data_IF_470775258804
#
_entry.id   IF_470775258804
#
_cell.length_a   1.000
_cell.length_b   1.000
_cell.length_c   1.000
_cell.angle_alpha   90.00
_cell.angle_beta   90.00
_cell.angle_gamma   90.00
#
_symmetry.space_group_name_H-M   'P 1'
#
loop_
_entity.id
_entity.type
_entity.pdbx_description
1 polymer ?
#
# COMPACT_ATOMS: atom_id res chain seq x y z
N UNK A 1 4.64 39.32 20.73
CA UNK A 1 3.25 38.15 21.33
C UNK A 1 3.61 37.16 20.32
N UNK A 2 3.64 35.87 20.84
CA UNK A 2 3.68 34.92 19.75
C UNK A 2 2.09 34.47 19.78
N UNK A 3 1.66 34.70 18.08
CA UNK A 3 0.67 33.62 17.67
C UNK A 3 0.76 32.29 17.77
N UNK A 4 1.10 32.06 19.30
CA UNK A 4 0.68 29.85 19.15
C UNK A 4 -0.95 30.04 19.37
N UNK A 5 -1.13 29.33 18.15
CA UNK A 5 -2.05 28.96 17.37
C UNK A 5 -3.24 28.44 18.42
N UNK A 6 -3.86 28.60 18.98
CA UNK A 6 -5.10 27.51 19.58
C UNK A 6 -5.89 26.28 19.52
N UNK A 7 -5.33 25.76 18.03
CA UNK A 7 -5.89 24.78 17.71
C UNK A 7 -4.79 23.50 17.83
N UNK A 8 -3.19 24.21 18.26
CA UNK A 8 -2.06 23.50 18.36
C UNK A 8 -2.16 23.37 19.90
N UNK A 9 -2.51 23.71 20.62
CA UNK A 9 -2.72 23.75 22.49
C UNK A 9 -3.89 23.16 22.88
N UNK A 10 -3.98 22.15 23.61
CA UNK A 10 -4.91 21.52 24.77
C UNK A 10 -4.93 22.37 25.85
N UNK A 11 -6.40 22.91 25.75
CA UNK A 11 -6.38 23.70 27.08
C UNK A 11 -7.59 22.67 27.81
N UNK A 12 -7.90 21.69 27.67
CA UNK A 12 -8.58 20.76 29.03
C UNK A 12 -8.51 19.87 29.00
N UNK A 13 -7.44 19.42 29.86
CA UNK A 13 -6.82 17.94 29.90
C UNK A 13 -7.73 16.27 29.87
N UNK A 14 -9.05 16.65 29.43
CA UNK A 14 -10.01 15.89 29.27
C UNK A 14 -10.32 15.18 28.38
N UNK A 15 -9.98 15.67 27.09
CA UNK A 15 -11.04 15.54 25.56
C UNK A 15 -9.50 15.46 24.89
N UNK A 16 -8.85 14.01 24.69
CA UNK A 16 -7.50 13.69 23.72
C UNK A 16 -8.07 13.24 22.36
N UNK A 17 -8.76 12.73 22.31
CA UNK A 17 -9.49 12.28 21.04
C UNK A 17 -9.70 12.99 20.38
N UNK A 18 -10.42 14.31 20.58
CA UNK A 18 -11.11 15.08 19.35
C UNK A 18 -10.19 16.24 19.28
N UNK A 19 -8.83 16.13 19.45
CA UNK A 19 -7.70 17.21 19.64
C UNK A 19 -7.32 17.10 17.70
N UNK A 20 -7.02 18.13 17.33
CA UNK A 20 -6.33 18.15 15.44
C UNK A 20 -5.43 17.59 15.95
N UNK A 21 -4.23 17.67 16.69
CA UNK A 21 -2.82 17.22 17.55
C UNK A 21 -3.09 15.53 16.43
N UNK A 22 -4.17 15.02 16.90
CA UNK A 22 -4.13 13.57 16.21
C UNK A 22 -4.05 13.16 15.07
N UNK A 23 -5.13 14.23 13.79
CA UNK A 23 -5.27 13.84 12.68
C UNK A 23 -3.56 14.83 12.34
N UNK A 24 -3.12 15.41 12.71
CA UNK A 24 -1.95 16.18 11.96
C UNK A 24 -0.73 14.70 12.39
N UNK A 25 -0.79 14.46 13.89
CA UNK A 25 0.70 13.39 14.07
C UNK A 25 -0.12 12.28 13.05
N UNK A 26 -1.27 11.32 12.77
CA UNK A 26 -1.73 10.68 11.28
C UNK A 26 -1.63 10.52 10.20
N UNK A 27 -1.58 12.14 9.87
CA UNK A 27 -1.90 12.23 8.35
C UNK A 27 -0.87 12.92 7.71
N UNK A 28 -0.31 13.72 8.56
CA UNK A 28 1.00 15.01 8.41
C UNK A 28 2.35 14.71 8.75
N UNK A 29 2.37 14.22 9.79
CA UNK A 29 3.55 13.93 10.13
C UNK A 29 4.13 13.16 9.47
N UNK A 30 5.43 12.90 9.26
CA UNK A 30 6.19 11.67 8.35
C UNK A 30 5.93 12.01 6.92
N UNK A 31 5.93 13.41 6.38
CA UNK A 31 5.66 13.46 4.85
C UNK A 31 4.27 12.60 4.31
N UNK A 32 3.43 12.90 5.36
CA UNK A 32 1.78 12.49 4.65
C UNK A 32 2.34 10.66 4.20
N UNK A 33 2.95 10.40 5.47
CA UNK A 33 2.81 8.53 5.43
C UNK A 33 1.48 7.73 5.49
N UNK A 34 0.89 7.96 5.98
CA UNK A 34 -0.54 7.48 6.35
C UNK A 34 -1.91 8.41 5.99
N UNK A 35 -1.11 9.70 5.35
CA UNK A 35 -2.59 9.98 4.77
C UNK A 35 -3.04 9.37 3.37
N UNK A 36 -4.37 9.76 3.05
CA UNK A 36 -5.06 8.86 2.41
C UNK A 36 -4.28 9.32 0.88
N UNK A 37 -4.54 8.72 -0.10
CA UNK A 37 -3.56 9.20 -1.29
C UNK A 37 -5.08 9.63 -2.24
N UNK A 38 -4.56 10.83 -3.26
CA UNK A 38 -5.57 11.32 -3.64
C UNK A 38 -5.83 10.29 -5.44
N UNK A 39 -7.15 10.69 -5.79
CA UNK A 39 -7.64 9.40 -6.45
C UNK A 39 -6.96 10.00 -8.17
N UNK A 40 -6.55 11.28 -8.62
CA UNK A 40 -5.85 11.79 -9.80
C UNK A 40 -4.72 11.84 -9.71
N UNK A 41 -3.64 11.16 -9.18
CA UNK A 41 -2.48 10.89 -8.93
C UNK A 41 -2.23 9.42 -9.60
N UNK A 42 -2.18 8.79 -10.66
CA UNK A 42 -2.20 7.86 -11.49
C UNK A 42 -1.41 7.85 -12.97
N UNK A 43 -1.08 6.75 -13.42
CA UNK A 43 -0.38 6.91 -14.67
C UNK A 43 -0.68 4.83 -15.15
N UNK A 44 -1.13 5.13 -16.44
CA UNK A 44 -1.26 4.03 -17.25
C UNK A 44 -0.63 3.44 -18.26
N UNK A 45 0.19 1.93 -18.17
CA UNK A 45 1.07 2.04 -19.06
C UNK A 45 0.25 0.47 -19.94
N UNK A 46 0.39 0.68 -20.75
CA UNK A 46 -0.14 -0.57 -22.02
C UNK A 46 1.49 -1.04 -22.88
N UNK A 47 1.49 -2.30 -22.49
CA UNK A 47 2.69 -3.41 -23.17
C UNK A 47 1.86 -3.75 -24.02
N UNK A 48 1.90 -4.22 -25.28
CA UNK A 48 1.91 -5.12 -26.17
C UNK A 48 2.69 -6.41 -26.25
N UNK A 49 2.45 -7.28 -26.54
CA UNK A 49 3.09 -8.21 -27.00
C UNK A 49 3.90 -8.27 -28.52
N UNK A 50 4.83 -9.01 -28.45
CA UNK A 50 5.92 -8.40 -29.97
C UNK A 50 5.20 -9.11 -31.25
N UNK A 51 4.21 -9.33 -31.18
CA UNK A 51 3.11 -9.83 -32.32
C UNK A 51 2.48 -8.79 -32.86
N UNK A 52 1.67 -8.29 -31.47
CA UNK A 52 1.20 -7.29 -31.24
C UNK A 52 1.67 -6.18 -32.07
N UNK A 53 2.75 -5.84 -31.75
CA UNK A 53 4.07 -4.14 -31.99
C UNK A 53 4.07 -4.49 -33.39
N UNK A 54 4.34 -5.33 -34.23
CA UNK A 54 4.26 -5.44 -35.45
C UNK A 54 3.54 -4.85 -36.32
N UNK A 55 1.62 -5.15 -35.97
CA UNK A 55 0.79 -5.63 -36.59
C UNK A 55 0.17 -4.20 -36.71
N UNK A 56 0.36 -3.66 -34.95
CA UNK A 56 -0.19 -2.38 -33.49
C UNK A 56 0.48 -1.39 -34.46
N UNK A 57 0.59 -0.38 -35.51
CA UNK A 57 1.55 0.51 -35.84
C UNK A 57 1.24 1.60 -34.99
N UNK A 58 -0.07 2.07 -35.13
CA UNK A 58 -0.43 3.45 -34.37
C UNK A 58 -0.34 3.13 -32.80
N UNK A 59 -0.67 2.25 -31.96
CA UNK A 59 -0.90 2.03 -31.09
C UNK A 59 0.62 1.86 -30.35
N UNK A 60 2.09 1.19 -31.06
CA UNK A 60 2.99 0.62 -30.74
C UNK A 60 4.11 2.01 -30.63
N UNK A 61 3.55 2.92 -31.65
CA UNK A 61 4.40 4.01 -31.53
C UNK A 61 4.19 5.15 -31.05
N UNK A 62 2.50 5.27 -30.12
CA UNK A 62 1.94 6.03 -29.84
C UNK A 62 1.86 5.44 -28.20
N UNK A 63 2.02 4.45 -27.92
CA UNK A 63 1.34 3.89 -26.39
C UNK A 63 1.86 5.12 -25.32
N UNK A 64 2.81 5.77 -25.07
CA UNK A 64 2.71 6.48 -24.16
C UNK A 64 2.02 7.63 -23.62
N UNK A 65 1.72 8.20 -24.80
CA UNK A 65 0.77 9.22 -24.83
C UNK A 65 -0.32 8.57 -24.21
N UNK A 66 -0.80 7.56 -25.10
CA UNK A 66 -2.36 6.95 -25.05
C UNK A 66 -2.30 6.80 -23.36
N UNK A 67 -1.65 6.42 -22.66
CA UNK A 67 -1.02 5.73 -21.44
C UNK A 67 -1.67 7.36 -20.17
N UNK A 68 -1.59 8.63 -21.08
CA UNK A 68 -1.72 9.90 -20.47
C UNK A 68 -2.86 10.20 -21.20
N UNK A 69 -3.43 9.86 -21.89
CA UNK A 69 -5.02 10.20 -22.60
C UNK A 69 -6.04 9.28 -21.11
N UNK A 70 -5.60 8.14 -20.54
CA UNK A 70 -6.55 7.81 -19.92
C UNK A 70 -7.11 8.34 -18.93
N UNK A 71 -8.21 9.05 -18.82
CA UNK A 71 -9.20 9.36 -18.15
C UNK A 71 -10.23 9.36 -16.91
N UNK A 72 -10.35 7.66 -16.88
CA UNK A 72 -10.63 6.95 -15.33
C UNK A 72 -9.50 6.03 -15.53
N UNK A 73 -9.33 5.08 -14.69
CA UNK A 73 -9.30 3.76 -14.62
C UNK A 73 -9.33 3.05 -13.12
N UNK A 74 -10.26 2.08 -13.33
CA UNK A 74 -10.57 0.84 -12.42
C UNK A 74 -9.61 0.45 -11.44
N UNK A 75 -9.33 0.20 -10.20
CA UNK A 75 -8.52 -0.92 -9.90
C UNK A 75 -9.47 -2.21 -9.51
N UNK A 76 -8.46 -3.17 -9.57
CA UNK A 76 -8.78 -4.63 -9.78
C UNK A 76 -9.37 -5.21 -8.66
N UNK A 77 -10.64 -5.71 -8.76
CA UNK A 77 -11.81 -6.24 -7.89
C UNK A 77 -11.57 -7.50 -7.51
N UNK A 78 -11.83 -8.32 -6.47
CA UNK A 78 -11.94 -9.74 -6.41
C UNK A 78 -12.40 -10.22 -5.47
N UNK A 79 -13.76 -10.91 -5.94
CA UNK A 79 -14.31 -11.88 -4.99
C UNK A 79 -13.74 -13.07 -4.31
N UNK A 80 -14.38 -13.60 -3.05
CA UNK A 80 -13.47 -14.55 -2.56
C UNK A 80 -14.98 -15.47 -2.02
N UNK A 81 -15.09 -16.99 -2.73
CA UNK A 81 -15.98 -17.52 -2.62
C UNK A 81 -15.71 -17.90 -1.35
N UNK A 82 -16.44 -18.57 -0.17
CA UNK A 82 -16.28 -19.16 1.00
C UNK A 82 -17.41 -19.40 1.38
N UNK A 83 -17.13 -21.18 1.62
CA UNK A 83 -18.11 -22.07 2.26
C UNK A 83 -17.90 -22.44 3.88
N UNK A 84 -19.03 -22.12 4.46
CA UNK A 84 -19.19 -22.86 5.68
C UNK A 84 -19.54 -24.28 5.77
N UNK A 85 -18.20 -25.23 6.91
CA UNK A 85 -18.76 -25.95 7.39
C UNK A 85 -18.92 -26.26 8.98
N UNK A 86 -19.46 -26.82 9.27
CA UNK A 86 -19.66 -27.22 11.05
C UNK A 86 -18.80 -28.31 11.21
N UNK A 87 -18.40 -28.19 11.83
CA UNK A 87 -16.75 -29.02 12.78
C UNK A 87 -17.37 -28.63 14.27
N UNK A 88 -17.43 -30.20 14.96
CA UNK A 88 -18.62 -30.58 16.08
C UNK A 88 -18.87 -29.03 16.45
N UNK A 89 -19.88 -28.89 15.98
CA UNK A 89 -20.27 -27.66 16.45
C UNK A 89 -19.43 -26.34 16.41
N UNK A 90 -19.36 -26.27 15.67
CA UNK A 90 -18.11 -24.90 15.71
C UNK A 90 -18.16 -24.61 13.74
N UNK A 91 -18.64 -23.26 13.82
CA UNK A 91 -18.71 -23.04 12.33
C UNK A 91 -17.66 -22.67 11.63
N UNK A 92 -16.79 -23.08 10.77
CA UNK A 92 -15.13 -23.14 9.95
C UNK A 92 -15.45 -22.70 8.71
N UNK A 93 -15.43 -21.16 8.44
CA UNK A 93 -15.13 -20.60 6.91
C UNK A 93 -14.30 -21.06 5.92
N UNK A 94 -14.24 -21.99 4.99
CA UNK A 94 -12.90 -22.07 4.05
C UNK A 94 -13.35 -21.67 2.76
N UNK A 95 -12.20 -20.59 2.41
CA UNK A 95 -12.11 -20.19 1.11
C UNK A 95 -11.85 -21.42 -0.21
N UNK A 96 -12.67 -20.96 -0.83
CA UNK A 96 -12.66 -22.32 -2.34
C UNK A 96 -12.75 -21.81 -3.41
N UNK A 97 -12.18 -20.33 -3.98
CA UNK A 97 -12.25 -19.96 -5.43
C UNK A 97 -11.76 -17.98 -4.91
N UNK A 98 -11.36 -17.67 -5.89
CA UNK A 98 -10.79 -16.33 -6.38
C UNK A 98 -11.32 -16.20 -7.55
N UNK A 99 -12.56 -14.73 -7.78
CA UNK A 99 -12.68 -14.37 -8.96
C UNK A 99 -12.49 -13.06 -8.89
N UNK A 100 -11.79 -13.02 -10.09
CA UNK A 100 -11.24 -11.71 -10.61
C UNK A 100 -12.49 -10.61 -11.43
N UNK A 101 -12.71 -9.42 -11.42
CA UNK A 101 -13.35 -8.50 -11.32
C UNK A 101 -13.42 -7.78 -12.83
N UNK A 102 -14.10 -7.60 -14.23
CA UNK A 102 -13.26 -6.85 -15.25
C UNK A 102 -13.14 -5.35 -14.49
N UNK A 103 -11.99 -4.91 -15.39
CA UNK A 103 -11.13 -3.60 -14.72
C UNK A 103 -12.06 -2.62 -16.30
N UNK A 104 -12.52 -1.70 -15.79
CA UNK A 104 -13.07 -0.18 -16.74
C UNK A 104 -11.91 0.78 -16.89
N UNK A 105 -11.56 0.65 -17.95
CA UNK A 105 -10.52 2.37 -18.65
C UNK A 105 -11.43 3.07 -19.83
N UNK A 106 -11.47 4.23 -19.28
CA UNK A 106 -12.25 5.51 -20.05
C UNK A 106 -10.70 6.50 -20.74
N UNK A 107 -11.11 6.73 -21.72
CA UNK A 107 -9.67 7.61 -22.42
C UNK A 107 -10.60 8.48 -22.93
N UNK A 108 -9.65 9.81 -22.72
CA UNK A 108 -10.09 11.41 -23.73
C UNK A 108 -10.36 10.17 -25.25
N UNK A 109 -11.15 11.25 -26.16
CA UNK A 109 -11.27 10.73 -27.28
C UNK A 109 -10.31 11.93 -28.26
N UNK A 110 -9.11 12.04 -28.62
CA UNK A 110 -8.30 12.99 -28.85
C UNK A 110 -8.64 13.05 -30.43
N UNK A 111 -8.06 14.05 -31.08
CA UNK A 111 -8.65 14.47 -32.30
C UNK A 111 -7.74 13.62 -33.38
N UNK A 112 -6.41 13.52 -32.88
CA UNK A 112 -5.25 12.45 -33.24
C UNK A 112 -6.06 11.17 -33.95
N UNK A 113 -6.47 11.10 -32.80
CA UNK A 113 -7.72 9.67 -33.37
C UNK A 113 -6.21 8.57 -32.10
N UNK A 114 -5.87 9.03 -31.52
CA UNK A 114 -4.66 7.53 -30.72
C UNK A 114 -5.68 6.85 -30.02
N UNK A 115 -6.13 6.98 -28.92
CA UNK A 115 -6.95 6.31 -28.59
C UNK A 115 -7.86 5.44 -29.27
N UNK A 116 -8.69 5.98 -30.28
CA UNK A 116 -9.67 5.38 -30.85
C UNK A 116 -9.03 4.41 -32.28
N UNK A 117 -7.26 4.87 -32.26
CA UNK A 117 -6.86 3.99 -33.41
C UNK A 117 -5.99 2.83 -32.44
N UNK A 118 -5.97 2.87 -31.04
CA UNK A 118 -5.41 1.67 -30.46
C UNK A 118 -7.03 0.41 -30.44
N UNK A 119 -8.22 1.23 -30.21
CA UNK A 119 -9.32 0.31 -30.39
C UNK A 119 -9.20 -0.22 -31.87
N UNK A 120 -9.66 0.27 -33.08
CA UNK A 120 -8.91 -0.13 -34.49
C UNK A 120 -8.14 -1.14 -34.88
N UNK A 121 -6.79 -0.86 -33.92
CA UNK A 121 -5.60 -1.64 -33.88
C UNK A 121 -6.26 -3.27 -33.34
N UNK A 122 -6.63 -3.23 -32.15
CA UNK A 122 -7.23 -4.07 -31.53
C UNK A 122 -8.14 -5.14 -32.08
N UNK A 123 -8.95 -4.40 -33.07
CA UNK A 123 -9.98 -4.72 -33.63
C UNK A 123 -9.34 -5.84 -34.74
N UNK A 124 -8.57 -5.28 -35.63
CA UNK A 124 -7.97 -5.81 -37.02
C UNK A 124 -6.97 -6.76 -36.19
N UNK A 125 -6.41 -6.63 -35.02
CA UNK A 125 -5.68 -7.84 -34.34
C UNK A 125 -6.16 -8.92 -34.05
N UNK A 126 -7.81 -8.98 -33.98
CA UNK A 126 -8.38 -10.63 -33.52
C UNK A 126 -9.55 -10.98 -34.69
N UNK A 127 -9.92 -9.76 -34.85
CA UNK A 127 -10.99 -9.66 -36.22
C UNK A 127 -10.46 -9.68 -37.17
N UNK A 128 -10.87 -10.74 -38.23
CA UNK A 128 -10.25 -10.33 -39.64
C UNK A 128 -11.51 -9.06 -40.50
N UNK A 129 -12.84 -8.89 -39.83
CA UNK A 129 -13.63 -7.60 -40.13
C UNK A 129 -12.97 -6.37 -40.25
N UNK A 130 -12.44 -6.17 -39.14
CA UNK A 130 -11.52 -5.06 -39.31
C UNK A 130 -10.33 -4.61 -40.58
N UNK A 131 -9.81 -6.19 -41.24
CA UNK A 131 -8.70 -6.31 -42.33
C UNK A 131 -9.52 -5.77 -43.47
N UNK A 132 -10.69 -6.20 -43.70
CA UNK A 132 -11.37 -5.73 -45.37
C UNK A 132 -11.67 -4.14 -45.29
N UNK A 133 -11.77 -4.18 -46.59
CA UNK A 133 -12.01 -2.57 -47.04
C UNK A 133 -13.44 -2.35 -47.91
N UNK A 134 -14.23 -1.34 -47.48
CA UNK A 134 -15.72 -1.20 -48.13
C UNK A 134 -16.10 -1.00 -49.27
N UNK A 135 -14.29 -0.57 -49.75
CA UNK A 135 -14.26 -0.50 -51.31
C UNK A 135 -13.93 -0.62 -52.44
N UNK A 136 -14.57 -1.16 -53.39
CA UNK A 136 -14.11 -1.47 -54.60
C UNK A 136 -13.40 -0.36 -55.29
N UNK A 137 -12.03 0.08 -54.95
CA UNK A 137 -11.46 1.20 -56.05
C UNK A 137 -10.57 0.76 -56.93
N UNK A 138 -10.48 1.18 -58.09
CA UNK A 138 -9.77 0.72 -59.03
C UNK A 138 -8.59 -0.22 -58.70
N UNK A 139 -7.49 0.47 -57.64
CA UNK A 139 -6.68 -0.04 -57.20
C UNK A 139 -6.52 -1.52 -56.56
N UNK A 140 -7.56 -1.07 -55.82
CA UNK A 140 -7.92 -2.40 -54.73
C UNK A 140 -8.19 -4.16 -55.48
N UNK A 141 -8.09 -4.21 -57.03
CA UNK A 141 -7.90 -5.57 -57.65
C UNK A 141 -6.56 -6.24 -57.42
N UNK A 142 -5.44 -5.48 -57.34
CA UNK A 142 -4.44 -6.24 -56.95
C UNK A 142 -3.39 -6.55 -55.70
N UNK A 143 -4.51 -6.53 -54.93
CA UNK A 143 -4.23 -6.73 -53.44
C UNK A 143 -4.95 -7.90 -52.45
N UNK A 144 -5.95 -8.22 -52.93
CA UNK A 144 -7.04 -9.55 -52.53
C UNK A 144 -7.64 -9.38 -51.33
N UNK A 145 -7.84 -7.56 -51.39
CA UNK A 145 -8.90 -6.90 -50.73
C UNK A 145 -10.28 -6.44 -51.04
N UNK A 146 -10.88 -7.59 -52.21
CA UNK A 146 -11.85 -7.16 -53.10
C UNK A 146 -13.30 -7.93 -52.36
N UNK A 147 -14.23 -7.38 -52.43
CA UNK A 147 -15.73 -6.92 -52.23
C UNK A 147 -15.59 -8.12 -50.87
N UNK A 148 -15.30 -8.33 -49.76
CA UNK A 148 -16.08 -8.95 -48.45
C UNK A 148 -17.33 -8.01 -48.35
N UNK A 149 -17.73 -6.74 -48.45
CA UNK A 149 -18.64 -6.30 -47.69
C UNK A 149 -19.81 -5.94 -49.42
N UNK A 150 -19.54 -6.38 -50.38
CA UNK A 150 -20.20 -6.37 -51.52
C UNK A 150 -21.48 -6.99 -51.03
N UNK A 151 -22.50 -6.57 -51.73
CA UNK A 151 -24.03 -7.30 -51.95
C UNK A 151 -24.04 -8.36 -52.93
N UNK A 152 -23.78 -9.78 -52.40
CA UNK A 152 -23.25 -10.89 -52.93
C UNK A 152 -25.11 -12.01 -52.57
N UNK A 153 -24.98 -12.86 -54.04
CA UNK A 153 -25.85 -14.09 -53.82
C UNK A 153 -25.46 -14.78 -52.79
N UNK A 154 -26.54 -16.14 -52.23
CA UNK A 154 -25.94 -16.96 -51.44
C UNK A 154 -25.35 -18.20 -52.01
N UNK A 155 -24.87 -17.79 -53.89
CA UNK A 155 -24.45 -18.78 -54.80
C UNK A 155 -22.94 -18.22 -54.88
N UNK A 156 -22.63 -16.65 -54.23
CA UNK A 156 -21.24 -16.72 -54.69
C UNK A 156 -19.95 -17.68 -54.32
N UNK A 157 -19.56 -17.69 -55.04
CA UNK A 157 -17.84 -18.88 -54.69
C UNK A 157 -16.60 -18.65 -54.07
N UNK A 158 -17.11 -16.76 -53.82
CA UNK A 158 -15.46 -16.32 -53.20
C UNK A 158 -16.03 -15.81 -52.37
N UNK A 159 -16.01 -16.05 -50.93
CA UNK A 159 -16.80 -15.80 -49.58
C UNK A 159 -15.53 -15.34 -48.67
N UNK A 160 -15.09 -14.63 -48.28
CA UNK A 160 -13.86 -14.52 -47.28
C UNK A 160 -13.74 -14.45 -46.27
N UNK A 161 -13.21 -14.48 -45.33
CA UNK A 161 -12.72 -15.11 -43.85
C UNK A 161 -13.16 -13.94 -43.11
N UNK A 162 -14.22 -14.08 -42.19
CA UNK A 162 -14.94 -12.95 -41.24
C UNK A 162 -14.44 -13.34 -39.88
N UNK A 163 -14.53 -12.80 -38.99
CA UNK A 163 -14.39 -12.96 -37.45
C UNK A 163 -13.29 -13.44 -36.75
N UNK A 164 -13.41 -13.90 -35.71
CA UNK A 164 -12.45 -14.40 -35.47
C UNK A 164 -11.37 -15.53 -36.05
N UNK A 165 -11.07 -14.91 -37.02
CA UNK A 165 -10.04 -15.81 -38.10
C UNK A 165 -8.87 -15.23 -38.25
N UNK A 166 -7.89 -15.43 -37.64
CA UNK A 166 -6.55 -14.11 -37.11
C UNK A 166 -5.21 -15.16 -37.17
N UNK A 167 -5.33 -16.63 -37.26
CA UNK A 167 -3.89 -17.05 -37.20
C UNK A 167 -3.41 -16.70 -36.17
N UNK A 168 -3.66 -15.79 -35.03
CA UNK A 168 -2.64 -15.26 -33.94
C UNK A 168 -2.75 -15.96 -32.54
N UNK A 169 -1.22 -16.58 -32.07
CA UNK A 169 -1.51 -17.07 -30.98
C UNK A 169 -1.01 -16.42 -29.71
N UNK A 170 -0.32 -15.25 -29.99
CA UNK A 170 -0.24 -14.22 -28.57
C UNK A 170 -1.23 -13.51 -28.39
N UNK A 171 -1.59 -13.02 -27.28
CA UNK A 171 -2.45 -12.04 -27.07
C UNK A 171 -2.44 -10.72 -27.40
N UNK A 172 -2.89 -9.88 -27.25
CA UNK A 172 -2.56 -8.47 -28.04
C UNK A 172 -1.83 -7.21 -26.89
N UNK A 173 -2.46 -7.68 -25.54
CA UNK A 173 -1.39 -6.86 -24.59
C UNK A 173 -0.53 -7.98 -23.80
N UNK A 174 0.39 -7.71 -23.96
CA UNK A 174 1.30 -8.45 -22.70
C UNK A 174 0.66 -8.67 -21.17
N UNK A 175 0.56 -6.98 -21.18
CA UNK A 175 0.10 -6.25 -19.48
C UNK A 175 -0.09 -4.89 -19.54
N UNK A 176 -1.33 -4.53 -18.86
CA UNK A 176 -1.37 -3.46 -18.50
C UNK A 176 -1.19 -3.23 -17.09
N UNK A 177 -0.30 -2.07 -17.17
CA UNK A 177 -0.06 -1.74 -15.21
C UNK A 177 -0.53 -0.26 -14.73
N UNK A 178 -1.12 -0.56 -14.23
CA UNK A 178 -2.16 1.09 -13.48
C UNK A 178 -0.92 1.39 -12.58
N UNK A 179 -0.36 2.40 -12.12
CA UNK A 179 -0.04 3.10 -11.26
C UNK A 179 -0.48 4.03 -10.64
N UNK A 180 -0.20 4.18 -9.09
CA UNK A 180 -1.06 4.61 -8.19
C UNK A 180 0.22 5.73 -7.87
N UNK A 181 0.08 7.02 -7.37
CA UNK A 181 1.65 7.68 -7.29
C UNK A 181 0.99 8.85 -6.24
N UNK A 182 1.91 8.60 -4.81
CA UNK A 182 2.07 9.65 -3.69
C UNK A 182 3.27 9.50 -3.51
N UNK A 183 4.00 10.87 -2.90
CA UNK A 183 5.09 11.01 -2.41
C UNK A 183 6.54 10.77 -3.13
N UNK A 184 6.31 10.72 -4.70
CA UNK A 184 7.41 10.42 -5.13
C UNK A 184 7.73 8.66 -5.24
N UNK A 185 6.88 8.09 -4.43
CA UNK A 185 6.57 6.60 -4.33
C UNK A 185 5.51 6.06 -5.29
N UNK A 186 5.76 4.86 -5.98
CA UNK A 186 4.90 4.09 -6.68
C UNK A 186 4.18 2.95 -6.28
N UNK A 187 2.93 2.78 -6.41
CA UNK A 187 2.43 1.74 -5.92
C UNK A 187 1.50 1.21 -7.83
N UNK A 188 1.90 -0.23 -7.90
CA UNK A 188 1.30 -0.96 -9.51
C UNK A 188 0.69 -2.00 -9.25
N UNK A 189 -0.17 -1.85 -9.75
CA UNK A 189 -1.57 -3.01 -9.93
C UNK A 189 -1.29 -3.67 -11.94
N UNK A 190 -0.36 -4.70 -11.81
CA UNK A 190 0.39 -5.24 -13.07
C UNK A 190 -1.23 -6.59 -13.46
N UNK A 191 -2.30 -6.20 -14.35
CA UNK A 191 -3.22 -6.91 -14.92
C UNK A 191 -2.40 -7.74 -15.75
N UNK A 192 -2.16 -9.62 -15.73
CA UNK A 192 -1.60 -10.45 -16.61
C UNK A 192 -2.41 -10.47 -17.70
N UNK A 193 -2.15 -10.93 -18.75
CA UNK A 193 -2.73 -11.33 -20.38
C UNK A 193 -3.83 -10.52 -20.15
N UNK A 194 -4.28 -9.44 -20.02
CA UNK A 194 -5.70 -8.91 -20.47
C UNK A 194 -6.28 -8.99 -21.70
N UNK A 195 -7.42 -9.47 -21.69
CA UNK A 195 -8.23 -9.58 -23.15
C UNK A 195 -9.11 -8.47 -22.43
N UNK A 196 -9.56 -7.64 -23.82
CA UNK A 196 -11.16 -6.57 -24.01
C UNK A 196 -12.18 -7.44 -23.90
N UNK A 197 -13.14 -7.42 -22.95
CA UNK A 197 -14.51 -8.09 -22.73
C UNK A 197 -15.14 -7.18 -23.75
N UNK A 198 -15.05 -5.39 -23.29
CA UNK A 198 -16.01 -4.73 -24.13
C UNK A 198 -15.16 -3.84 -24.84
N UNK A 199 -15.12 -2.82 -25.76
CA UNK A 199 -15.10 -1.13 -26.48
C UNK A 199 -16.06 -0.44 -26.65
N UNK A 200 -16.11 0.36 -26.31
CA UNK A 200 -17.00 1.68 -27.01
C UNK A 200 -16.30 2.97 -27.32
N UNK A 201 -16.44 3.35 -28.78
CA UNK A 201 -16.26 4.58 -29.03
C UNK A 201 -17.27 5.89 -28.44
N UNK A 202 -18.02 5.69 -27.20
CA UNK A 202 -18.96 6.65 -27.31
C UNK A 202 -20.54 7.14 -28.02
N UNK A 203 -20.49 8.39 -27.70
CA UNK A 203 -21.76 8.98 -28.71
C UNK A 203 -21.25 10.60 -29.39
N UNK A 204 -22.29 10.31 -29.93
CA UNK A 204 -21.86 12.14 -31.00
C UNK A 204 -23.18 12.50 -31.29
N UNK A 205 -23.56 13.62 -30.34
CA UNK A 205 -24.78 14.62 -29.80
C UNK A 205 -24.72 15.70 -30.65
N UNK A 206 -25.57 16.63 -31.18
CA UNK A 206 -25.14 17.65 -31.76
C UNK A 206 -25.88 18.32 -31.04
N UNK A 207 -26.71 18.47 -29.89
CA UNK A 207 -26.84 19.22 -28.71
C UNK A 207 -26.12 19.92 -27.41
N UNK A 208 -24.86 18.77 -27.16
CA UNK A 208 -24.17 18.57 -26.02
C UNK A 208 -23.13 19.68 -26.77
N UNK A 209 -22.74 20.62 -26.20
CA UNK A 209 -21.62 21.72 -26.42
C UNK A 209 -20.27 21.68 -25.29
N UNK A 210 -20.69 21.43 -24.19
CA UNK A 210 -19.91 20.79 -22.74
C UNK A 210 -19.20 19.55 -23.02
N UNK A 211 -19.99 18.66 -23.08
CA UNK A 211 -19.04 16.80 -22.80
C UNK A 211 -18.41 16.52 -23.91
N UNK A 212 -17.23 16.21 -23.92
CA UNK A 212 -15.56 15.64 -24.02
C UNK A 212 -16.13 14.61 -25.10
N UNK A 213 -15.96 13.74 -25.72
CA UNK A 213 -16.08 12.23 -26.41
C UNK A 213 -15.01 11.54 -25.42
N UNK A 214 -15.66 10.18 -25.34
CA UNK A 214 -14.94 9.41 -24.42
C UNK A 214 -14.73 7.91 -25.30
N UNK A 215 -13.79 7.21 -25.15
CA UNK A 215 -13.63 6.11 -25.01
C UNK A 215 -13.21 5.07 -23.86
N UNK A 216 -13.89 3.76 -24.06
CA UNK A 216 -14.03 2.86 -22.85
C UNK A 216 -13.69 1.70 -23.49
N UNK A 217 -12.92 1.21 -22.00
CA UNK A 217 -12.29 -0.63 -22.46
C UNK A 217 -13.22 -1.23 -21.30
N UNK A 218 -13.59 -1.99 -21.31
CA UNK A 218 -13.60 -3.15 -20.12
C UNK A 218 -12.68 -4.37 -20.81
N UNK A 219 -11.77 -4.88 -19.90
CA UNK A 219 -10.55 -5.73 -19.74
C UNK A 219 -10.86 -6.70 -18.69
N UNK A 220 -10.66 -8.35 -18.90
CA UNK A 220 -10.82 -8.99 -18.38
C UNK A 220 -9.24 -9.67 -17.90
N UNK A 221 -8.98 -10.41 -17.10
CA UNK A 221 -7.61 -10.35 -16.69
C UNK A 221 -7.05 -11.95 -15.94
N UNK A 222 -5.83 -12.76 -16.03
CA UNK A 222 -5.54 -14.03 -15.17
C UNK A 222 -5.26 -13.74 -13.80
N UNK A 223 -4.52 -12.94 -13.79
CA UNK A 223 -4.15 -12.13 -12.63
C UNK A 223 -3.60 -10.87 -11.94
N UNK A 224 -3.19 -10.77 -11.29
CA UNK A 224 -2.91 -9.06 -10.75
C UNK A 224 -1.02 -9.33 -9.98
N UNK A 225 -0.64 -8.63 -10.12
CA UNK A 225 1.01 -8.33 -9.25
C UNK A 225 0.96 -7.19 -9.09
N UNK A 226 1.29 -7.19 -7.43
CA UNK A 226 1.39 -6.06 -7.02
C UNK A 226 2.89 -5.47 -6.94
N UNK A 227 3.03 -4.48 -7.30
CA UNK A 227 4.51 -3.68 -6.97
C UNK A 227 4.51 -2.63 -6.31
N UNK A 228 5.50 -2.15 -5.72
CA UNK A 228 6.06 -0.91 -5.29
C UNK A 228 7.50 -0.27 -5.26
N UNK A 229 8.00 1.11 -5.32
CA UNK A 229 9.13 1.51 -5.42
C UNK A 229 9.21 3.25 -5.59
N UNK A 230 10.29 3.51 -5.65
CA UNK A 230 10.27 5.00 -5.90
C UNK A 230 10.55 5.46 -7.39
N UNK A 231 9.64 6.41 -7.74
CA UNK A 231 9.36 6.80 -8.96
C UNK A 231 10.74 7.84 -9.59
N UNK A 232 11.04 7.16 -10.90
CA UNK A 232 12.42 7.16 -11.58
C UNK A 232 13.51 5.79 -10.81
N UNK A 233 13.19 5.04 -9.78
CA UNK A 233 13.82 4.04 -9.62
C UNK A 233 14.10 3.07 -10.98
N UNK A 234 14.89 2.98 -11.52
CA UNK A 234 14.59 1.58 -12.98
C UNK A 234 14.03 2.16 -14.17
N UNK A 235 14.04 2.93 -13.86
CA UNK A 235 12.94 3.85 -15.27
C UNK A 235 11.20 3.61 -15.09
N UNK A 236 11.02 3.85 -14.12
CA UNK A 236 9.75 2.85 -13.26
C UNK A 236 8.91 4.00 -12.64
N UNK A 237 7.75 4.81 -12.55
CA UNK A 237 6.90 4.02 -13.88
C UNK A 237 7.47 4.43 -15.54
N UNK A 238 7.21 3.61 -16.17
CA UNK A 238 8.24 3.97 -17.71
C UNK A 238 7.16 4.88 -18.46
N UNK A 239 7.42 5.87 -18.98
CA UNK A 239 6.59 7.20 -19.87
C UNK A 239 5.88 8.22 -18.56
N UNK A 240 6.04 8.13 -17.63
CA UNK A 240 5.98 9.35 -16.59
C UNK A 240 6.89 10.16 -16.51
N UNK A 241 6.49 11.35 -16.54
CA UNK A 241 7.72 12.67 -16.82
C UNK A 241 8.28 12.86 -18.04
N UNK A 242 7.96 12.02 -19.20
CA UNK A 242 9.03 11.91 -20.14
C UNK A 242 8.75 13.06 -20.98
N UNK A 243 9.53 13.47 -21.53
CA UNK A 243 9.31 15.33 -22.86
C UNK A 243 8.39 14.24 -23.87
N UNK A 244 8.56 13.22 -24.82
CA UNK A 244 7.70 12.49 -25.42
C UNK A 244 6.19 12.62 -25.27
N UNK A 245 5.80 12.25 -23.96
CA UNK A 245 4.54 12.68 -23.10
C UNK A 245 3.97 14.05 -23.34
N UNK A 246 4.94 15.30 -23.23
CA UNK A 246 4.63 16.60 -23.79
C UNK A 246 4.52 16.78 -22.16
N UNK A 247 4.71 16.13 -21.32
CA UNK A 247 5.35 16.67 -19.63
C UNK A 247 6.18 17.86 -19.36
N UNK A 248 6.09 18.65 -19.00
CA UNK A 248 6.03 19.77 -18.96
C UNK A 248 7.50 20.27 -17.65
N UNK A 249 8.68 19.83 -18.23
CA UNK A 249 10.05 19.43 -17.59
C UNK A 249 10.61 20.99 -17.23
N UNK A 250 10.30 22.41 -17.56
CA UNK A 250 10.69 23.50 -17.67
C UNK A 250 10.13 23.89 -16.31
N UNK A 251 11.37 24.89 -15.48
CA UNK A 251 11.09 25.58 -14.58
C UNK A 251 10.50 26.91 -14.41
N UNK A 252 9.32 26.66 -14.19
CA UNK A 252 8.46 28.06 -14.20
C UNK A 252 9.37 29.29 -13.92
N UNK A 253 9.07 30.12 -15.50
CA UNK A 253 9.44 31.24 -15.09
C UNK A 253 9.24 32.26 -13.58
N UNK A 254 8.44 32.06 -12.94
CA UNK A 254 8.44 32.45 -11.72
C UNK A 254 9.72 32.29 -10.34
N UNK A 255 10.85 33.22 -11.29
CA UNK A 255 12.06 33.26 -10.34
C UNK A 255 11.72 34.91 -10.52
N UNK A 256 11.64 35.65 -9.20
CA UNK A 256 12.27 36.71 -8.91
C UNK A 256 13.48 36.63 -8.50
N UNK A 257 14.47 37.13 -9.86
CA UNK A 257 15.57 36.90 -9.17
C UNK A 257 16.31 38.06 -8.52
N UNK A 258 15.83 37.37 -7.31
CA UNK A 258 17.08 38.21 -6.11
C UNK A 258 18.27 36.54 -5.88
N UNK A 259 19.16 37.07 -6.17
CA UNK A 259 20.27 36.57 -6.15
C UNK A 259 20.33 36.14 -4.50
N UNK A 260 19.49 36.83 -4.04
CA UNK A 260 19.43 36.33 -2.35
C UNK A 260 18.52 35.13 -1.69
N UNK A 261 18.18 34.46 -2.83
CA UNK A 261 16.85 33.71 -2.53
C UNK A 261 17.08 31.93 -3.01
N UNK A 262 18.14 32.09 -4.50
CA UNK A 262 18.57 30.73 -4.91
C UNK A 262 19.05 29.79 -3.71
N UNK A 263 19.27 30.27 -2.41
CA UNK A 263 20.28 29.37 -1.87
C UNK A 263 19.12 28.45 -0.36
N UNK A 264 17.85 28.45 -0.68
CA UNK A 264 17.07 28.44 0.16
C UNK A 264 15.88 27.34 -0.07
N UNK A 265 16.16 26.55 -1.28
CA UNK A 265 15.15 25.85 -1.15
C UNK A 265 16.01 24.26 -1.27
N UNK A 266 17.32 24.42 -1.06
CA UNK A 266 17.45 22.86 -0.83
C UNK A 266 18.57 22.80 0.49
N UNK A 267 18.09 23.48 1.36
CA UNK A 267 18.82 23.55 2.69
C UNK A 267 17.66 22.88 3.14
N UNK A 268 18.61 21.86 3.88
CA UNK A 268 17.78 20.87 4.95
C UNK A 268 17.62 22.16 6.09
N UNK A 269 16.67 21.61 7.01
CA UNK A 269 16.22 22.70 8.37
C UNK A 269 17.16 22.66 9.19
N UNK A 270 17.28 24.09 9.21
CA UNK A 270 18.14 24.56 9.87
C UNK A 270 18.47 24.26 11.42
N UNK A 271 18.02 23.27 12.12
CA UNK A 271 17.94 22.76 13.29
C UNK A 271 19.19 21.56 12.95
N UNK A 272 19.40 21.17 12.19
CA UNK A 272 20.16 19.89 11.96
C UNK A 272 21.76 20.30 11.72
N UNK A 273 21.82 21.77 11.38
CA UNK A 273 22.94 21.98 10.36
C UNK A 273 23.69 22.84 11.90
N UNK A 274 23.57 22.45 12.77
CA UNK A 274 24.33 22.78 13.63
C UNK A 274 24.78 21.49 15.04
N UNK A 275 24.64 20.55 14.43
CA UNK A 275 25.33 18.89 14.75
C UNK A 275 26.47 18.54 14.07
N UNK A 276 26.44 18.77 12.97
CA UNK A 276 27.67 17.86 11.60
C UNK A 276 28.41 18.57 11.94
N UNK A 277 29.38 19.87 11.90
CA UNK A 277 30.50 20.32 11.83
C UNK A 277 31.13 20.72 13.39
N UNK A 278 31.00 19.28 14.40
CA UNK A 278 32.04 19.55 15.76
C UNK A 278 31.90 17.99 15.62
N UNK A 279 32.95 17.42 14.99
CA UNK A 279 33.48 15.71 15.40
C UNK A 279 33.33 15.01 17.15
N UNK A 280 32.49 14.54 17.04
CA UNK A 280 32.39 13.52 18.16
C UNK A 280 31.72 12.30 17.74
N UNK A 281 32.45 10.95 17.81
CA UNK A 281 32.11 9.37 18.31
C UNK A 281 30.42 9.26 17.67
N UNK A 282 31.08 8.13 16.97
CA UNK A 282 29.66 7.04 16.81
C UNK A 282 29.08 6.48 18.05
N UNK A 283 27.68 6.69 18.14
CA UNK A 283 27.27 6.07 19.91
C UNK A 283 26.38 4.43 19.06
N UNK A 284 27.00 4.12 17.72
CA UNK A 284 26.02 3.10 17.35
C UNK A 284 27.44 2.61 17.08
N UNK A 285 27.70 0.95 16.80
CA UNK A 285 28.87 0.29 17.05
C UNK A 285 28.73 -0.37 16.23
N UNK A 286 29.17 0.00 14.73
CA UNK A 286 29.57 -0.49 13.35
C UNK A 286 30.30 -1.71 13.38
N UNK A 287 29.76 -2.79 13.25
CA UNK A 287 30.58 -4.07 13.01
C UNK A 287 31.00 -4.28 11.64
N UNK A 288 31.85 -3.34 11.67
CA UNK A 288 32.97 -3.59 10.51
C UNK A 288 33.87 -4.56 10.60
N UNK A 289 33.79 -5.74 9.77
CA UNK A 289 34.46 -6.87 9.41
C UNK A 289 36.04 -6.61 8.77
N UNK A 290 37.07 -6.21 8.62
CA UNK A 290 38.23 -5.63 7.75
C UNK A 290 39.20 -6.26 6.94
N UNK A 291 38.38 -7.67 7.24
CA UNK A 291 39.46 -8.61 6.28
C UNK A 291 39.13 -8.34 4.28
N UNK A 292 38.27 -7.32 4.41
CA UNK A 292 38.09 -8.19 2.50
C UNK A 292 38.70 -6.77 1.73
N UNK A 293 39.50 -6.78 0.86
CA UNK A 293 40.16 -6.42 0.26
C UNK A 293 39.64 -5.75 -1.05
N UNK A 294 39.70 -4.86 -1.22
CA UNK A 294 38.92 -4.23 -2.64
C UNK A 294 39.68 -4.97 -3.89
N UNK A 295 38.74 -5.77 -4.87
CA UNK A 295 38.95 -6.70 -6.40
C UNK A 295 37.33 -5.88 -6.57
N UNK A 296 37.94 -4.58 -7.62
CA UNK A 296 36.78 -4.28 -8.81
C UNK A 296 36.27 -5.35 -9.97
N UNK A 297 35.38 -5.77 -9.85
CA UNK A 297 34.78 -6.89 -10.96
C UNK A 297 34.76 -6.05 -12.26
N UNK A 298 34.86 -4.75 -12.33
CA UNK A 298 34.37 -4.14 -13.69
C UNK A 298 35.59 -3.28 -14.51
N UNK A 299 36.87 -4.12 -14.59
CA UNK A 299 37.99 -3.42 -15.54
C UNK A 299 38.35 -4.51 -16.13
N UNK A 300 38.38 -4.72 -17.34
CA UNK A 300 39.10 -5.36 -18.24
C UNK A 300 38.89 -5.19 -19.87
N UNK A 301 40.21 -4.18 -20.44
CA UNK A 301 40.05 -3.78 -21.78
C UNK A 301 40.57 -4.69 -22.23
N UNK A 302 40.17 -4.95 -23.72
CA UNK A 302 40.48 -5.86 -24.82
C UNK A 302 40.20 -7.18 -24.95
N UNK A 303 38.94 -7.57 -25.59
CA UNK A 303 38.75 -8.40 -26.41
C UNK A 303 38.38 -10.09 -25.95
N UNK A 304 37.31 -9.91 -26.87
CA UNK A 304 36.65 -12.00 -26.42
C UNK A 304 35.66 -11.91 -25.61
N UNK A 305 34.37 -12.31 -26.29
CA UNK A 305 33.94 -13.19 -26.11
C UNK A 305 33.03 -13.29 -24.60
N UNK A 306 32.10 -12.74 -24.09
CA UNK A 306 31.48 -13.12 -22.99
C UNK A 306 30.95 -14.54 -23.09
N UNK A 307 30.83 -15.48 -22.15
CA UNK A 307 30.12 -16.43 -21.33
C UNK A 307 30.75 -16.81 -20.01
N UNK A 308 29.79 -16.07 -19.33
CA UNK A 308 29.66 -16.66 -17.83
C UNK A 308 29.75 -17.76 -17.88
N UNK A 309 30.35 -18.84 -17.19
CA UNK A 309 30.78 -20.09 -16.71
C UNK A 309 31.57 -20.39 -15.63
N UNK A 310 31.84 -20.41 -14.85
CA UNK A 310 32.36 -20.61 -13.46
C UNK A 310 31.69 -20.31 -12.16
N UNK A 311 30.68 -20.31 -11.75
CA UNK A 311 29.81 -19.56 -10.86
C UNK A 311 28.62 -20.54 -10.42
N UNK A 312 28.59 -21.62 -11.34
CA UNK A 312 27.74 -22.36 -11.04
C UNK A 312 27.52 -23.69 -11.15
N UNK A 313 28.33 -24.04 -10.59
CA UNK A 313 28.83 -25.76 -10.39
C UNK A 313 29.08 -26.51 -9.13
N UNK A 314 28.30 -25.58 -8.11
CA UNK A 314 28.09 -26.21 -6.86
C UNK A 314 26.08 -26.43 -6.45
N UNK A 315 25.23 -26.07 -7.58
CA UNK A 315 23.93 -26.06 -7.84
C UNK A 315 23.35 -27.70 -7.90
N UNK A 316 24.33 -28.38 -8.79
CA UNK A 316 23.67 -29.47 -9.93
C UNK A 316 24.75 -30.59 -9.37
N UNK A 317 24.57 -30.89 -7.88
CA UNK A 317 25.39 -32.71 -7.66
C UNK A 317 24.83 -33.35 -6.40
N UNK A 318 23.38 -33.18 -6.07
CA UNK A 318 22.76 -34.96 -5.29
C UNK A 318 21.53 -35.29 -5.74
N UNK A 319 21.44 -36.20 -6.63
CA UNK A 319 20.02 -36.77 -7.49
C UNK A 319 19.32 -37.20 -6.04
N UNK A 320 18.40 -36.34 -5.11
CA UNK A 320 16.94 -37.25 -4.65
C UNK A 320 15.70 -36.25 -5.06
N UNK A 321 14.83 -36.94 -5.46
CA UNK A 321 13.64 -36.15 -6.19
C UNK A 321 12.54 -35.77 -4.80
N UNK A 322 11.99 -34.55 -4.76
CA UNK A 322 10.70 -34.48 -4.27
C UNK A 322 11.22 -32.97 -3.18
N UNK A 323 10.10 -31.79 -3.81
CA UNK A 323 10.17 -30.53 -2.82
C UNK A 323 10.95 -29.59 -2.69
N UNK A 324 10.10 -28.21 -3.61
CA UNK A 324 10.82 -26.87 -3.25
C UNK A 324 12.29 -26.62 -2.82
N UNK A 325 12.98 -26.55 -3.90
CA UNK A 325 14.12 -25.81 -3.26
C UNK A 325 14.00 -24.19 -3.35
N UNK A 326 14.33 -23.60 -1.88
CA UNK A 326 15.02 -22.28 -2.13
C UNK A 326 13.44 -21.26 -0.75
N UNK A 327 13.02 -21.89 -0.38
CA UNK A 327 12.30 -21.11 0.45
C UNK A 327 13.11 -21.65 2.11
N UNK A 328 14.10 -20.45 2.55
CA UNK A 328 14.02 -20.35 3.78
C UNK A 328 12.74 -20.15 4.90
N UNK A 329 12.13 -21.23 5.22
CA UNK A 329 11.30 -20.92 6.25
C UNK A 329 12.05 -20.86 7.62
N UNK A 330 11.79 -19.59 8.44
CA UNK A 330 12.25 -19.19 9.34
C UNK A 330 12.19 -20.42 10.05
N UNK A 331 13.31 -21.02 10.64
CA UNK A 331 13.51 -21.70 11.73
C UNK A 331 14.04 -21.01 13.43
N UNK A 332 12.93 -22.10 13.93
CA UNK A 332 12.97 -21.31 15.14
C UNK A 332 14.46 -21.64 16.11
N UNK A 333 15.66 -20.85 16.04
CA UNK A 333 16.69 -20.91 16.54
C UNK A 333 16.37 -21.32 18.10
N UNK A 334 15.91 -22.60 19.04
CA UNK A 334 16.57 -22.44 20.42
C UNK A 334 17.45 -22.59 20.77
N UNK A 335 17.98 -21.43 21.22
CA UNK A 335 19.04 -20.74 22.17
C UNK A 335 19.02 -19.28 21.94
N UNK A 336 17.67 -19.03 22.79
CA UNK A 336 17.98 -17.26 23.19
C UNK A 336 17.12 -17.62 24.84
N UNK A 337 17.80 -16.95 25.50
CA UNK A 337 17.01 -17.28 26.90
C UNK A 337 15.51 -16.08 26.90
N UNK A 338 14.44 -16.95 27.60
CA UNK A 338 12.76 -16.82 27.49
C UNK A 338 13.73 -15.42 28.51
N UNK A 339 13.66 -14.12 28.01
CA UNK A 339 13.08 -12.97 28.62
C UNK A 339 11.20 -13.22 28.56
N UNK A 340 10.83 -14.29 28.88
CA UNK A 340 9.57 -14.32 29.00
C UNK A 340 8.93 -13.50 29.62
N UNK A 341 8.16 -12.12 29.50
CA UNK A 341 7.42 -10.96 30.67
C UNK A 341 6.37 -12.38 31.15
N UNK A 342 6.43 -12.92 32.35
CA UNK A 342 5.56 -13.74 33.01
C UNK A 342 4.67 -12.39 33.31
N UNK A 343 3.74 -12.09 32.90
CA UNK A 343 2.17 -11.98 33.22
C UNK A 343 2.07 -13.57 34.48
N UNK A 344 3.06 -13.45 35.27
CA UNK A 344 1.88 -14.53 36.27
C UNK A 344 0.52 -14.45 36.22
N UNK A 345 0.14 -15.02 35.78
CA UNK A 345 -1.49 -15.36 36.34
C UNK A 345 -1.29 -15.88 37.64
N UNK A 346 -1.14 -15.58 38.64
CA UNK A 346 -1.13 -15.89 40.03
C UNK A 346 -2.77 -16.23 39.93
N UNK A 347 -3.14 -16.88 39.84
CA UNK A 347 -4.51 -17.56 40.93
C UNK A 347 -4.62 -16.72 41.92
N UNK A 348 -5.29 -15.43 42.16
CA UNK A 348 -5.63 -14.85 43.12
C UNK A 348 -6.24 -15.16 44.30
N UNK A 349 -5.57 -15.73 45.43
CA UNK A 349 -5.83 -15.19 47.29
C UNK A 349 -6.34 -14.49 47.15
N UNK A 350 -7.78 -14.42 47.60
CA UNK A 350 -8.04 -13.09 48.27
C UNK A 350 -7.15 -13.39 49.54
N UNK A 351 -6.50 -12.14 50.39
CA UNK A 351 -6.67 -12.21 51.53
C UNK A 351 -8.19 -11.95 53.03
N UNK A 352 -7.71 -12.91 54.22
CA UNK A 352 -8.78 -12.29 55.29
C UNK A 352 -9.00 -11.35 55.79
N UNK A 353 -9.91 -11.11 56.18
CA UNK A 353 -10.52 -9.17 56.16
C UNK A 353 -9.26 -8.90 57.28
N UNK A 354 -8.94 -9.75 58.54
CA UNK A 354 -8.29 -9.38 59.55
C UNK A 354 -6.97 -9.17 59.04
N UNK A 355 -6.68 -10.26 58.22
CA UNK A 355 -5.16 -9.97 57.64
C UNK A 355 -5.09 -8.75 56.72
N UNK A 356 -6.21 -8.56 56.07
CA UNK A 356 -6.13 -7.21 55.10
C UNK A 356 -5.85 -5.69 56.43
N UNK A 357 -6.88 -5.58 57.12
CA UNK A 357 -6.86 -4.93 58.50
C UNK A 357 -5.41 -4.19 59.14
N UNK A 358 -5.17 -5.36 59.70
CA UNK A 358 -3.74 -5.49 60.37
C UNK A 358 -2.45 -5.22 59.77
N UNK A 359 -2.06 -5.76 58.02
CA UNK A 359 -1.39 -5.24 57.37
C UNK A 359 -1.63 -4.00 56.94
N UNK A 360 -3.23 -3.23 57.16
CA UNK A 360 -2.91 -1.95 56.50
C UNK A 360 -2.66 -0.87 58.00
N UNK A 361 -2.66 -1.26 58.94
CA UNK A 361 -2.34 -0.68 60.46
C UNK A 361 -0.30 -0.66 60.64
N UNK A 362 -0.12 -1.54 59.81
CA UNK A 362 1.54 -1.79 60.39
C UNK A 362 2.23 -1.58 59.06
N UNK A 363 1.53 -1.19 57.66
CA UNK A 363 2.55 -0.83 56.47
C UNK A 363 1.54 0.10 55.64
N UNK A 364 1.63 1.59 56.11
CA UNK A 364 0.86 2.56 55.00
C UNK A 364 2.15 2.54 53.80
N UNK A 365 2.35 2.07 53.37
CA UNK A 365 2.97 2.03 52.23
C UNK A 365 1.56 1.13 51.05
N UNK A 366 1.27 -0.29 51.96
CA UNK A 366 0.48 -1.09 51.31
C UNK A 366 -0.93 0.09 51.04
N UNK A 367 -1.35 1.05 52.45
CA UNK A 367 -2.88 1.12 52.52
C UNK A 367 -2.39 2.21 51.50
N UNK A 368 -1.40 3.35 50.99
CA UNK A 368 -1.49 4.33 50.07
C UNK A 368 -1.81 3.63 48.80
N UNK A 369 -1.11 2.33 48.70
CA UNK A 369 -1.49 1.92 47.35
C UNK A 369 -2.74 1.60 46.72
N UNK A 370 -3.09 1.05 47.63
CA UNK A 370 -4.67 0.20 47.82
C UNK A 370 -5.63 1.40 47.86
N UNK A 371 -5.53 2.89 48.58
CA UNK A 371 -6.54 3.63 48.01
C UNK A 371 -6.16 4.95 46.70
N UNK A 372 -5.23 4.74 46.68
CA UNK A 372 -4.83 4.95 45.02
C UNK A 372 -5.29 4.00 43.84
N UNK A 373 -5.41 2.86 43.94
CA UNK A 373 -6.33 1.81 43.13
C UNK A 373 -7.37 1.56 43.09
N UNK A 374 -8.19 1.51 44.66
CA UNK A 374 -9.93 1.95 44.53
C UNK A 374 -10.19 3.23 44.20
N UNK A 375 -9.55 4.41 44.19
CA UNK A 375 -10.12 5.54 43.75
C UNK A 375 -10.22 5.64 42.32
N UNK A 376 -8.84 4.66 41.46
CA UNK A 376 -8.65 4.44 39.85
C UNK A 376 -9.79 3.59 39.55
N UNK A 377 -10.56 2.85 40.28
CA UNK A 377 -11.68 2.01 39.92
C UNK A 377 -12.79 2.43 40.40
N UNK A 378 -13.26 3.53 40.24
CA UNK A 378 -14.40 4.59 41.15
C UNK A 378 -14.82 3.66 42.12
N UNK A 379 -14.12 3.53 42.82
CA UNK A 379 -14.46 2.49 44.64
C UNK A 379 -15.90 3.53 44.94
N UNK A 380 -15.51 5.12 44.88
CA UNK A 380 -16.19 5.90 46.13
C UNK A 380 -16.71 6.96 44.69
N UNK A 381 -18.41 6.99 44.51
CA UNK A 381 -18.52 7.78 43.04
C UNK A 381 -18.46 9.27 43.71
N UNK A 382 -17.58 9.39 42.63
CA UNK A 382 -17.09 11.46 42.86
C UNK A 382 -15.97 11.24 43.35
N UNK A 383 -15.14 10.17 43.77
CA UNK A 383 -13.97 10.66 44.25
C UNK A 383 -12.47 9.39 43.76
N UNK A 384 -12.02 10.99 43.13
CA UNK A 384 -10.63 10.32 42.28
C UNK A 384 -9.30 10.60 42.84
N UNK A 385 -8.19 10.15 42.26
CA UNK A 385 -7.02 10.87 43.02
C UNK A 385 -6.41 11.96 43.77
N UNK A 386 -7.03 12.68 42.35
CA UNK A 386 -6.93 14.36 42.16
C UNK A 386 -7.51 14.72 43.19
N UNK A 387 -8.64 14.60 44.03
CA UNK A 387 -9.69 15.11 44.53
C UNK A 387 -9.20 14.60 45.86
N UNK A 388 -8.67 13.48 46.24
CA UNK A 388 -8.31 12.87 47.22
C UNK A 388 -7.01 13.52 47.51
N UNK A 389 -6.40 13.52 46.88
CA UNK A 389 -4.84 14.87 47.16
C UNK A 389 -4.73 15.97 47.46
N UNK A 390 -5.85 16.57 46.69
CA UNK A 390 -6.46 17.67 46.92
C UNK A 390 -7.26 17.86 48.37
N UNK A 391 -7.35 17.09 48.86
CA UNK A 391 -8.50 17.23 50.18
C UNK A 391 -7.53 17.33 51.53
N UNK A 392 -8.24 18.10 52.50
CA UNK A 392 -7.32 18.34 53.73
C UNK A 392 -7.67 16.61 54.64
N UNK A 393 -6.26 17.10 55.18
CA UNK A 393 -5.99 16.00 56.00
C UNK A 393 -7.41 15.14 56.81
N UNK A 394 -8.29 16.10 57.39
CA UNK A 394 -9.33 14.70 58.12
C UNK A 394 -10.53 14.45 56.63
N UNK A 395 -10.62 14.72 55.60
CA UNK A 395 -11.19 14.00 55.03
C UNK A 395 -10.16 13.06 53.81
N UNK A 396 -9.29 13.28 53.80
CA UNK A 396 -8.04 12.02 53.39
C UNK A 396 -8.73 10.94 54.32
N UNK A 397 -8.42 10.95 55.90
CA UNK A 397 -8.70 9.89 56.51
C UNK A 397 -10.01 9.04 56.40
N UNK A 398 -11.26 10.12 56.75
CA UNK A 398 -12.09 9.55 56.13
C UNK A 398 -12.26 8.56 54.30
N UNK A 399 -12.13 9.44 53.81
CA UNK A 399 -11.77 8.28 52.62
C UNK A 399 -11.63 7.03 52.62
N UNK A 400 -10.47 6.94 53.56
CA UNK A 400 -9.42 5.67 53.78
C UNK A 400 -9.94 5.01 54.88
N UNK A 401 -10.85 5.69 55.44
CA UNK A 401 -11.20 4.49 56.69
C UNK A 401 -12.81 3.82 55.61
N UNK A 402 -13.03 4.47 54.84
CA UNK A 402 -14.78 4.46 54.30
C UNK A 402 -14.11 2.92 52.99
N UNK A 403 -12.79 3.34 52.46
CA UNK A 403 -12.17 1.81 51.44
C UNK A 403 -12.10 0.83 52.44
N UNK A 404 -11.51 0.83 53.38
CA UNK A 404 -10.58 -0.04 54.12
C UNK A 404 -12.40 -0.68 54.48
N UNK A 405 -12.98 0.11 55.19
CA UNK A 405 -14.38 -0.48 56.17
C UNK A 405 -15.42 -1.31 54.87
N UNK A 406 -15.43 -1.07 53.71
CA UNK A 406 -15.86 -1.66 52.38
C UNK A 406 -15.36 -2.69 51.93
N UNK A 407 -13.80 -3.01 52.01
CA UNK A 407 -13.03 -3.76 51.81
C UNK A 407 -13.55 -5.17 52.97
N UNK A 408 -13.37 -4.52 53.93
CA UNK A 408 -13.84 -5.49 55.20
C UNK A 408 -14.85 -5.99 55.05
N UNK A 409 -16.30 -5.30 54.93
CA UNK A 409 -17.68 -5.85 54.66
C UNK A 409 -17.85 -6.66 53.52
N UNK A 410 -17.13 -6.95 52.69
CA UNK A 410 -17.44 -7.84 51.77
C UNK A 410 -17.46 -7.32 50.26
N UNK A 411 -17.08 -6.24 50.07
CA UNK A 411 -16.55 -5.92 48.87
C UNK A 411 -16.04 -6.79 48.18
N UNK A 412 -15.95 -8.01 47.42
CA UNK A 412 -14.75 -8.89 46.73
C UNK A 412 -14.29 -8.23 46.03
N UNK A 413 -14.22 -7.66 45.22
CA UNK A 413 -13.54 -6.28 44.39
C UNK A 413 -12.54 -5.44 44.87
N UNK A 414 -12.66 -4.66 46.14
CA UNK A 414 -12.14 -4.11 46.82
C UNK A 414 -10.91 -4.97 47.56
N UNK A 415 -11.52 -6.63 48.49
CA UNK A 415 -10.43 -6.97 48.80
C UNK A 415 -9.36 -7.78 47.99
N UNK A 416 -9.95 -7.66 46.47
CA UNK A 416 -9.22 -8.07 45.63
C UNK A 416 -7.71 -7.30 45.70
N UNK A 417 -8.10 -5.91 45.44
CA UNK A 417 -7.46 -4.85 45.25
C UNK A 417 -6.51 -4.79 46.39
N UNK A 418 -6.79 -4.96 47.41
CA UNK A 418 -6.37 -4.87 48.83
C UNK A 418 -5.44 -5.63 48.73
N UNK A 419 -5.70 -7.50 48.61
CA UNK A 419 -4.36 -7.83 48.45
C UNK A 419 -3.67 -7.85 47.47
N UNK A 420 -3.64 -7.56 45.96
CA UNK A 420 -2.81 -7.14 45.31
C UNK A 420 -1.87 -6.06 45.61
N UNK A 421 -2.81 -4.97 46.61
CA UNK A 421 -1.80 -3.96 47.24
C UNK A 421 -0.55 -4.20 48.08
N UNK A 422 -0.79 -5.07 49.25
CA UNK A 422 -0.22 -5.87 49.95
C UNK A 422 0.90 -6.70 49.54
N UNK A 423 0.38 -7.56 48.61
CA UNK A 423 1.41 -8.59 47.72
C UNK A 423 2.33 -7.87 47.17
N UNK A 424 2.22 -6.72 46.46
CA UNK A 424 3.29 -5.59 45.67
C UNK A 424 4.09 -5.37 46.83
N UNK A 425 3.67 -5.09 47.89
CA UNK A 425 4.49 -4.33 48.49
C UNK A 425 5.75 -5.43 49.37
N UNK A 426 5.18 -6.81 49.41
CA UNK A 426 5.70 -7.87 49.74
C UNK A 426 7.15 -8.02 49.01
N UNK A 427 7.24 -8.00 47.59
CA UNK A 427 8.53 -8.17 46.75
C UNK A 427 9.10 -7.17 46.93
N UNK A 428 8.76 -6.30 47.97
CA UNK A 428 10.09 -5.42 47.80
C UNK A 428 10.98 -5.15 49.01
N UNK A 429 11.67 -6.45 49.68
CA UNK A 429 12.63 -6.61 50.65
C UNK A 429 13.25 -7.44 49.82
N UNK A 430 15.01 -6.92 49.18
CA UNK A 430 15.94 -7.30 49.32
C UNK A 430 16.73 -6.27 49.95
#
# INVERSE_FOLDING_TARGET
MSFKDPYLFNSSSDVHLRDARHAHQLYTEHNFALAPKTKFLYHVVFDLTGEASGNAGNTDLHKKEIGVLVKQADLPGYRVSVENKQQYNRKKNMQTRIDYQDVTIQFHDDNLGLTRGLLEDYYMYYYVDGNHRDQGGFFSSFFGSQNAYNARDKYDTLVPNYGLNNDKYNPFFRNIRIYQLARRQWFAYTLINPLITQFDHGDVESADGSGFNANSISVAYESVIYSNGSVGEGGQPIGFTDDETRYDNVMSPLTYGDPGFSSGFDALPKLFDRFLNKGMGSILPRTSNPDSRSNSILRNENGALGMIGAGLRDLFSVPQPGGLAGSRIPTIERRQREDRSTLERRRGRILDVDTIRNTFEINTGAKRSFVTRSLNSNAIPGQTVSTYRASAVPAKTAIEDELVTRATNGDVKLQRIATDAIDATRGISI
#
